data_IF_532390203298
#
_entry.id   IF_532390203298
#
_cell.length_a   1.000
_cell.length_b   1.000
_cell.length_c   1.000
_cell.angle_alpha   90.00
_cell.angle_beta   90.00
_cell.angle_gamma   90.00
#
_symmetry.space_group_name_H-M   'P 1'
#
loop_
_entity.id
_entity.type
_entity.pdbx_description
1 polymer ?
#
# COMPACT_ATOMS: atom_id res chain seq x y z
N UNK A 1 10.22 7.67 21.79
CA UNK A 1 8.64 7.69 21.86
C UNK A 1 8.39 8.29 20.44
N UNK A 2 8.84 7.77 19.34
CA UNK A 2 8.36 8.42 17.93
C UNK A 2 7.06 8.50 17.33
N UNK A 3 6.13 9.28 17.27
CA UNK A 3 4.80 9.00 16.82
C UNK A 3 5.07 8.99 15.71
N UNK A 4 4.03 7.68 15.00
CA UNK A 4 4.00 7.90 13.69
C UNK A 4 2.91 9.18 13.02
N UNK A 5 3.16 9.31 11.74
CA UNK A 5 2.66 10.44 11.15
C UNK A 5 1.11 10.04 11.04
N UNK A 6 0.53 11.12 12.03
CA UNK A 6 -0.95 10.64 12.11
C UNK A 6 -1.60 10.95 10.93
N UNK A 7 -2.50 9.98 10.72
CA UNK A 7 -3.57 9.56 9.71
C UNK A 7 -4.69 11.20 9.93
N UNK A 8 -4.64 11.94 8.70
CA UNK A 8 -5.75 12.87 8.83
C UNK A 8 -7.13 12.10 8.61
N UNK A 9 -8.33 12.15 9.87
CA UNK A 9 -9.32 11.76 9.74
C UNK A 9 -10.22 13.10 9.58
N UNK A 10 -10.12 13.67 8.51
CA UNK A 10 -11.45 14.38 8.13
C UNK A 10 -12.20 14.41 7.21
N UNK A 11 -13.01 13.68 7.63
CA UNK A 11 -14.57 14.26 7.32
C UNK A 11 -15.55 13.38 8.49
N UNK A 12 -15.93 13.75 9.32
CA UNK A 12 -16.78 13.37 10.57
C UNK A 12 -18.09 14.97 9.77
N UNK A 13 -19.06 14.95 9.00
CA UNK A 13 -20.11 14.81 8.84
C UNK A 13 -20.62 15.57 7.16
N UNK A 14 -21.46 14.83 6.50
CA UNK A 14 -22.93 15.59 6.02
C UNK A 14 -23.44 14.02 5.79
N UNK A 15 -24.85 14.50 6.38
CA UNK A 15 -26.03 13.41 5.89
C UNK A 15 -25.89 13.03 4.67
N UNK A 16 -26.55 11.92 4.17
CA UNK A 16 -27.21 11.87 2.95
C UNK A 16 -28.24 12.17 2.32
N UNK A 17 -29.07 12.90 1.11
CA UNK A 17 -30.04 12.61 0.39
C UNK A 17 -29.77 11.41 -0.42
N UNK A 18 -30.52 10.45 -0.72
CA UNK A 18 -31.00 9.61 -1.83
C UNK A 18 -31.00 9.99 -2.74
N UNK A 19 -30.06 10.99 -3.83
CA UNK A 19 -30.32 11.17 -4.94
C UNK A 19 -29.08 11.19 -5.50
N UNK A 20 -29.31 10.15 -6.68
CA UNK A 20 -27.96 10.42 -7.67
C UNK A 20 -27.86 11.52 -8.53
N UNK A 21 -26.73 12.50 -8.20
CA UNK A 21 -25.97 13.31 -9.26
C UNK A 21 -24.75 12.94 -10.10
N UNK A 22 -25.00 11.85 -10.72
CA UNK A 22 -23.95 11.35 -11.55
C UNK A 22 -23.60 12.24 -12.10
N UNK A 23 -22.12 13.06 -11.58
CA UNK A 23 -21.66 13.81 -12.31
C UNK A 23 -20.30 13.20 -12.47
N UNK A 24 -20.10 12.22 -13.29
CA UNK A 24 -19.17 11.41 -13.91
C UNK A 24 -19.12 11.04 -15.07
N UNK A 25 -17.88 11.72 -15.75
CA UNK A 25 -17.50 11.42 -17.13
C UNK A 25 -16.93 9.67 -17.62
N UNK A 26 -16.59 9.36 -16.17
CA UNK A 26 -15.71 8.14 -16.11
C UNK A 26 -16.24 6.64 -16.31
N UNK A 27 -15.52 5.70 -17.19
CA UNK A 27 -15.71 4.34 -17.37
C UNK A 27 -16.03 4.07 -16.00
N UNK A 28 -16.95 2.88 -15.68
CA UNK A 28 -17.30 2.31 -14.20
C UNK A 28 -17.21 0.61 -14.93
N UNK A 29 -16.84 -0.25 -13.52
CA UNK A 29 -16.96 -1.43 -14.02
C UNK A 29 -17.40 -2.24 -12.43
N UNK A 30 -18.10 -3.13 -12.83
CA UNK A 30 -18.74 -3.57 -11.04
C UNK A 30 -18.33 -5.48 -11.17
N UNK A 31 -18.45 -5.46 -10.11
CA UNK A 31 -17.48 -6.99 -9.92
C UNK A 31 -18.56 -7.51 -8.28
N UNK A 32 -19.08 -8.40 -8.85
CA UNK A 32 -19.96 -8.88 -7.48
C UNK A 32 -18.95 -10.05 -6.56
N UNK A 33 -19.03 -10.10 -5.24
CA UNK A 33 -18.44 -10.40 -4.70
C UNK A 33 -18.83 -10.91 -3.06
N UNK A 34 -19.60 -12.59 -3.43
CA UNK A 34 -20.62 -12.82 -1.88
C UNK A 34 -21.92 -11.97 -1.98
N UNK A 35 -22.11 -11.41 -0.69
CA UNK A 35 -23.13 -10.41 -1.16
C UNK A 35 -22.78 -8.88 -1.22
N UNK A 36 -21.64 -9.08 -1.90
CA UNK A 36 -21.41 -7.37 -1.93
C UNK A 36 -21.10 -6.95 -3.69
N UNK A 37 -21.66 -6.12 -4.05
CA UNK A 37 -21.06 -5.46 -5.36
C UNK A 37 -20.46 -4.23 -5.53
N UNK A 38 -18.93 -4.70 -5.85
CA UNK A 38 -18.13 -3.29 -5.80
C UNK A 38 -18.04 -3.03 -7.01
N UNK A 39 -18.44 -1.59 -7.05
CA UNK A 39 -18.36 -0.79 -8.29
C UNK A 39 -17.16 0.02 -8.19
N UNK A 40 -16.24 -0.13 -8.91
CA UNK A 40 -15.17 0.29 -9.62
C UNK A 40 -14.80 1.25 -10.69
N UNK A 41 -14.55 3.13 -10.19
CA UNK A 41 -14.38 3.59 -11.41
C UNK A 41 -15.19 4.98 -10.81
N UNK A 42 -15.25 5.83 -11.79
CA UNK A 42 -15.86 7.41 -11.32
C UNK A 42 -14.53 8.13 -10.86
N UNK A 43 -14.25 9.25 -10.73
CA UNK A 43 -14.01 10.36 -10.31
C UNK A 43 -14.17 10.93 -9.12
N UNK A 44 -13.75 10.25 -7.89
CA UNK A 44 -13.97 10.81 -6.88
C UNK A 44 -14.35 12.27 -6.58
N UNK A 45 -15.12 13.08 -6.24
CA UNK A 45 -15.78 14.82 -6.41
C UNK A 45 -14.78 15.56 -5.89
N UNK A 46 -14.40 16.01 -6.46
CA UNK A 46 -13.69 17.45 -6.44
C UNK A 46 -12.19 17.44 -5.51
N UNK A 47 -11.15 17.87 -7.02
CA UNK A 47 -9.46 17.90 -6.78
C UNK A 47 -8.55 16.48 -6.53
N UNK A 48 -9.27 15.27 -6.75
CA UNK A 48 -7.87 14.13 -6.85
C UNK A 48 -8.55 13.26 -7.82
N UNK A 49 -8.14 12.97 -9.31
CA UNK A 49 -8.24 12.20 -10.26
C UNK A 49 -7.68 11.06 -9.84
N UNK A 50 -8.52 10.23 -9.38
CA UNK A 50 -8.43 8.89 -8.77
C UNK A 50 -9.81 7.94 -8.93
N UNK A 51 -9.40 6.60 -9.00
CA UNK A 51 -10.41 5.39 -9.42
C UNK A 51 -11.05 5.68 -8.14
N UNK A 52 -12.02 5.63 -7.96
CA UNK A 52 -13.69 5.68 -6.97
C UNK A 52 -13.76 4.31 -6.69
N UNK A 53 -13.76 3.72 -5.86
CA UNK A 53 -14.26 2.39 -5.10
C UNK A 53 -15.95 2.87 -4.19
N UNK A 54 -16.74 1.94 -4.91
CA UNK A 54 -18.08 2.17 -3.75
C UNK A 54 -18.52 0.22 -3.73
N UNK A 55 -19.35 0.31 -2.35
CA UNK A 55 -20.10 -0.74 -2.57
C UNK A 55 -21.31 -0.87 -2.12
N UNK A 56 -22.43 -1.67 -3.13
CA UNK A 56 -23.21 -2.26 -2.79
C UNK A 56 -23.61 -3.52 -2.65
N UNK A 57 -24.74 -3.62 -0.89
CA UNK A 57 -24.96 -4.69 -0.65
C UNK A 57 -26.36 -5.33 -1.13
N UNK A 58 -25.87 -6.33 -1.45
CA UNK A 58 -27.15 -7.27 -2.45
C UNK A 58 -28.73 -7.20 -1.69
N UNK A 59 -28.59 -7.55 -0.04
CA UNK A 59 -29.61 -7.76 0.26
C UNK A 59 -30.32 -6.58 0.40
N UNK A 60 -29.40 -5.54 1.03
CA UNK A 60 -30.48 -4.26 1.65
C UNK A 60 -30.23 -3.47 0.47
N UNK A 61 -29.64 -3.27 -0.70
CA UNK A 61 -29.72 -2.28 -2.02
C UNK A 61 -28.60 -1.25 -0.77
N UNK A 62 -28.10 -0.89 0.25
CA UNK A 62 -27.66 -0.16 0.98
C UNK A 62 -26.08 0.10 -0.05
N UNK A 63 -26.28 1.42 -0.46
CA UNK A 63 -24.26 1.61 -0.44
C UNK A 63 -23.33 2.32 0.64
N UNK A 64 -22.20 1.88 1.06
CA UNK A 64 -20.92 1.77 1.21
C UNK A 64 -20.18 2.92 0.78
N UNK A 65 -19.13 3.56 1.25
CA UNK A 65 -18.50 4.46 0.65
C UNK A 65 -17.22 3.41 1.88
N UNK A 66 -16.05 2.58 1.46
CA UNK A 66 -15.13 2.05 2.38
C UNK A 66 -13.88 3.20 2.70
N UNK A 67 -13.43 2.59 3.65
CA UNK A 67 -11.98 3.13 3.69
C UNK A 67 -11.82 2.46 2.47
N UNK A 68 -10.43 3.17 2.11
CA UNK A 68 -9.33 2.64 0.66
C UNK A 68 -7.67 2.89 1.27
N UNK A 69 -6.91 1.64 1.68
CA UNK A 69 -6.03 1.68 1.64
C UNK A 69 -5.01 1.49 0.62
N UNK A 70 -3.88 1.76 0.71
CA UNK A 70 -3.19 1.22 -0.18
C UNK A 70 -2.88 2.70 -1.41
N UNK A 71 -1.90 2.30 -2.03
CA UNK A 71 -1.76 3.33 -3.01
C UNK A 71 -2.81 3.03 -4.42
N UNK A 72 -3.10 4.12 -4.90
CA UNK A 72 -4.53 4.45 -5.75
C UNK A 72 -3.79 4.24 -6.76
N UNK A 73 -4.30 4.04 -7.81
CA UNK A 73 -4.24 3.64 -8.98
C UNK A 73 -4.37 5.20 -10.10
N UNK A 74 -3.44 5.13 -10.80
CA UNK A 74 -3.54 6.94 -11.82
C UNK A 74 -5.18 6.71 -12.87
N UNK A 75 -6.36 7.47 -13.00
CA UNK A 75 -7.42 7.06 -13.81
C UNK A 75 -6.70 7.01 -14.87
N UNK A 76 -7.25 6.01 -15.91
CA UNK A 76 -7.33 6.11 -16.93
C UNK A 76 -8.41 5.86 -17.81
N UNK A 77 -8.51 5.63 -19.29
CA UNK A 77 -9.79 5.82 -19.89
C UNK A 77 -10.26 4.77 -20.02
N UNK A 78 -10.18 3.72 -19.48
CA UNK A 78 -11.29 2.52 -19.18
C UNK A 78 -9.98 1.56 -18.61
N UNK A 79 -10.81 0.27 -17.71
CA UNK A 79 -10.07 -0.77 -17.48
C UNK A 79 -11.23 -1.75 -17.30
N UNK A 80 -11.21 -3.01 -17.25
CA UNK A 80 -11.73 -4.37 -16.85
C UNK A 80 -11.31 -4.89 -15.47
N UNK A 81 -12.31 -5.05 -14.76
CA UNK A 81 -12.06 -5.81 -13.21
C UNK A 81 -13.10 -7.34 -13.76
N UNK A 82 -11.91 -7.88 -12.99
CA UNK A 82 -12.39 -9.85 -12.76
C UNK A 82 -11.78 -9.84 -11.28
N UNK A 83 -13.19 -10.86 -10.61
CA UNK A 83 -12.60 -11.03 -9.15
C UNK A 83 -12.02 -12.44 -9.12
N UNK A 84 -10.88 -12.69 -9.05
CA UNK A 84 -9.83 -13.67 -8.22
C UNK A 84 -10.08 -13.86 -6.96
N UNK A 85 -9.62 -15.56 -6.95
CA UNK A 85 -10.13 -16.48 -5.42
C UNK A 85 -10.91 -16.10 -4.27
N UNK A 86 -11.59 -15.48 -4.82
CA UNK A 86 -13.19 -14.93 -4.17
C UNK A 86 -12.80 -13.47 -3.15
N UNK A 87 -11.82 -13.55 -2.66
CA UNK A 87 -11.00 -11.84 -1.92
C UNK A 87 -10.38 -11.00 -2.46
N UNK A 88 -10.15 -11.13 -4.13
CA UNK A 88 -9.52 -10.05 -4.76
C UNK A 88 -10.04 -9.53 -6.07
N UNK A 89 -9.52 -8.47 -6.64
CA UNK A 89 -10.58 -8.09 -7.35
C UNK A 89 -9.38 -7.88 -8.52
N UNK A 90 -9.02 -8.14 -9.52
CA UNK A 90 -7.94 -8.33 -10.98
C UNK A 90 -8.37 -6.64 -11.76
N UNK A 91 -7.42 -5.83 -11.63
CA UNK A 91 -8.27 -4.49 -12.71
C UNK A 91 -7.34 -4.83 -14.08
N UNK A 92 -7.29 -4.81 -14.85
CA UNK A 92 -6.38 -4.40 -16.00
C UNK A 92 -6.99 -3.18 -16.55
N UNK A 93 -5.87 -2.03 -16.59
CA UNK A 93 -6.16 -0.60 -17.25
C UNK A 93 -5.55 -0.54 -18.90
N UNK A 94 -6.72 0.09 -19.34
CA UNK A 94 -6.30 -0.31 -21.09
C UNK A 94 -5.81 1.33 -21.13
N UNK A 95 -4.91 1.02 -22.37
CA UNK A 95 -3.85 2.07 -22.90
C UNK A 95 -3.18 2.74 -21.72
N UNK A 96 -2.34 1.57 -20.69
CA UNK A 96 -0.90 2.28 -19.84
C UNK A 96 0.21 1.72 -19.70
N UNK A 97 1.01 1.98 -19.05
CA UNK A 97 2.07 1.39 -19.42
C UNK A 97 2.58 0.10 -18.84
N UNK A 98 3.55 -0.40 -19.29
CA UNK A 98 3.84 -1.64 -18.70
C UNK A 98 3.65 -2.50 -17.39
N UNK A 99 4.15 -1.04 -16.71
CA UNK A 99 4.40 -1.15 -15.41
C UNK A 99 3.15 0.08 -14.76
N UNK A 100 1.94 -0.02 -15.30
CA UNK A 100 0.60 0.14 -14.77
C UNK A 100 -0.48 -0.36 -15.31
N UNK A 101 -0.39 -1.05 -15.99
CA UNK A 101 -1.91 -1.94 -16.35
C UNK A 101 -2.41 -2.85 -15.56
N UNK A 102 -1.47 -3.53 -14.47
CA UNK A 102 -2.35 -4.53 -13.58
C UNK A 102 -2.28 -3.81 -12.16
N UNK A 103 -3.50 -4.13 -11.03
CA UNK A 103 -3.62 -3.92 -10.22
C UNK A 103 -4.33 -4.85 -9.36
N UNK A 104 -4.53 -4.82 -8.32
CA UNK A 104 -5.65 -5.37 -7.10
C UNK A 104 -5.94 -4.82 -6.24
N UNK A 105 -7.74 -5.31 -6.52
CA UNK A 105 -8.81 -4.67 -5.28
C UNK A 105 -8.71 -5.65 -4.16
N UNK A 106 -7.64 -5.76 -2.79
CA UNK A 106 -8.15 -6.70 -1.83
C UNK A 106 -9.60 -6.13 -1.57
N UNK A 107 -10.17 -7.51 -1.15
CA UNK A 107 -11.45 -6.86 -0.91
C UNK A 107 -12.35 -7.85 0.49
N UNK A 108 -11.58 -9.50 0.72
CA UNK A 108 -11.40 -10.12 1.30
C UNK A 108 -10.19 -10.90 1.84
N UNK A 109 -9.52 -10.22 2.32
CA UNK A 109 -7.99 -11.24 2.24
C UNK A 109 -7.86 -10.81 4.05
N UNK A 110 -7.00 -11.71 4.55
CA UNK A 110 -7.28 -12.23 6.02
C UNK A 110 -6.48 -10.25 6.09
N UNK A 111 -5.87 -9.63 6.09
CA UNK A 111 -5.33 -8.49 6.05
C UNK A 111 -6.61 -7.63 5.90
N UNK A 112 -7.46 -7.45 5.22
CA UNK A 112 -8.59 -6.91 4.93
C UNK A 112 -9.63 -6.98 6.10
N UNK A 113 -9.48 -8.40 6.63
CA UNK A 113 -10.61 -8.93 8.06
C UNK A 113 -10.27 -8.29 8.77
N UNK A 114 -8.74 -8.27 9.21
CA UNK A 114 -8.19 -7.90 10.42
C UNK A 114 -8.32 -5.94 9.91
N UNK A 115 -8.51 -5.42 9.55
CA UNK A 115 -8.39 -3.65 9.17
C UNK A 115 -10.06 -3.71 9.70
N UNK A 116 -11.48 -4.07 8.84
CA UNK A 116 -12.22 -4.06 8.90
C UNK A 116 -12.87 -3.88 10.51
N UNK A 117 -12.11 -5.17 10.98
CA UNK A 117 -12.07 -5.64 12.62
C UNK A 117 -11.59 -4.36 13.20
N UNK A 118 -10.42 -3.68 13.20
CA UNK A 118 -10.05 -2.87 13.69
C UNK A 118 -10.65 -1.39 13.77
N UNK A 119 -11.07 -0.97 12.19
CA UNK A 119 -11.60 0.02 12.01
C UNK A 119 -13.13 0.23 12.13
N UNK A 120 -13.87 -0.61 12.22
CA UNK A 120 -14.99 -1.25 12.71
C UNK A 120 -15.97 -0.66 10.98
N UNK A 121 -15.22 -0.48 10.16
CA UNK A 121 -15.70 0.43 8.64
C UNK A 121 -15.45 -0.98 7.70
N UNK A 122 -16.53 -1.04 6.65
CA UNK A 122 -15.53 -1.64 5.01
C UNK A 122 -14.70 -1.20 4.77
N UNK A 123 -13.61 -2.12 4.96
CA UNK A 123 -11.83 -1.93 4.18
C UNK A 123 -11.94 -2.16 3.04
N UNK A 124 -11.07 -1.71 1.95
CA UNK A 124 -10.76 -2.51 0.77
C UNK A 124 -9.17 -1.56 0.70
N UNK A 125 -8.65 -2.39 0.02
CA UNK A 125 -6.83 -1.95 0.03
C UNK A 125 -6.65 -2.32 -1.80
N UNK A 126 -5.94 -0.87 -2.31
CA UNK A 126 -5.47 -0.77 -3.63
C UNK A 126 -3.80 -1.67 -3.24
N UNK A 127 -3.73 -2.66 -4.53
CA UNK A 127 -2.26 -3.19 -4.05
C UNK A 127 -1.92 -3.30 -5.66
N UNK A 128 -0.38 -2.66 -6.29
CA UNK A 128 0.21 -2.91 -7.25
C UNK A 128 0.44 -4.38 -8.05
N UNK A 129 -0.36 -4.53 -9.48
CA UNK A 129 -0.28 -6.18 -9.98
C UNK A 129 1.78 -5.65 -10.62
N UNK A 130 2.47 -5.94 -10.05
CA UNK A 130 4.33 -6.33 -10.29
C UNK A 130 3.92 -8.45 -11.62
N UNK A 131 4.31 -8.05 -12.93
CA UNK A 131 4.85 -9.18 -14.04
C UNK A 131 6.38 -9.53 -13.60
N UNK A 132 6.13 -11.01 -13.18
CA UNK A 132 7.35 -11.67 -12.91
C UNK A 132 7.55 -12.44 -11.16
N UNK A 133 8.95 -13.08 -11.27
CA UNK A 133 9.11 -14.09 -10.03
C UNK A 133 9.37 -12.90 -9.38
N UNK A 134 8.99 -12.49 -7.94
CA UNK A 134 9.42 -11.90 -7.04
C UNK A 134 9.72 -12.34 -5.63
N UNK A 135 10.92 -12.16 -4.82
CA UNK A 135 10.82 -13.22 -3.96
C UNK A 135 9.99 -12.10 -2.68
N UNK A 136 9.10 -12.64 -1.65
CA UNK A 136 8.09 -11.95 -1.05
C UNK A 136 9.36 -11.77 0.12
N UNK A 137 9.12 -10.09 0.78
CA UNK A 137 10.18 -9.74 1.62
C UNK A 137 9.53 -9.98 3.03
N UNK A 138 10.41 -10.38 3.69
CA UNK A 138 10.18 -10.73 5.42
C UNK A 138 10.18 -9.54 6.13
N UNK A 139 9.06 -9.13 6.71
CA UNK A 139 9.80 -8.12 7.75
C UNK A 139 9.47 -8.36 9.29
N UNK A 140 10.74 -8.33 9.36
CA UNK A 140 10.79 -9.06 11.33
C UNK A 140 10.91 -7.79 12.30
N UNK A 141 9.74 -7.63 12.70
CA UNK A 141 9.83 -6.25 14.02
C UNK A 141 9.24 -6.67 15.36
N UNK A 142 9.47 -5.84 15.86
CA UNK A 142 9.21 -5.78 17.77
C UNK A 142 10.66 -5.10 18.21
N UNK A 143 10.41 -4.86 19.51
CA UNK A 143 11.19 -4.29 20.45
C UNK A 143 12.60 -4.25 20.68
N UNK A 144 13.21 -2.97 20.94
CA UNK A 144 14.67 -3.19 21.13
C UNK A 144 15.05 -4.42 21.83
N UNK A 145 16.65 -4.90 21.43
CA UNK A 145 16.93 -5.84 22.24
C UNK A 145 16.47 -7.41 22.06
N UNK A 146 14.80 -7.56 21.83
CA UNK A 146 14.09 -8.87 21.41
C UNK A 146 14.93 -9.69 20.71
N UNK A 147 15.84 -10.05 20.01
CA UNK A 147 16.88 -10.80 19.15
C UNK A 147 16.72 -10.65 17.57
N UNK A 148 15.91 -9.58 17.56
CA UNK A 148 15.52 -9.93 15.49
C UNK A 148 16.64 -10.03 14.99
N UNK A 149 17.92 -9.41 15.08
CA UNK A 149 19.01 -9.42 14.59
C UNK A 149 20.09 -10.87 14.80
N UNK A 150 19.67 -11.27 15.86
CA UNK A 150 19.87 -12.95 16.07
C UNK A 150 19.13 -14.03 15.03
N UNK A 151 17.99 -13.52 15.27
CA UNK A 151 17.15 -13.97 14.11
C UNK A 151 17.62 -14.04 12.61
N UNK A 152 17.99 -13.04 12.01
CA UNK A 152 18.12 -13.21 11.00
C UNK A 152 19.88 -13.68 10.25
N UNK A 153 20.74 -13.49 11.52
CA UNK A 153 21.66 -14.18 11.44
C UNK A 153 21.72 -15.64 11.55
N UNK A 154 20.34 -16.02 11.81
CA UNK A 154 20.55 -17.50 11.75
C UNK A 154 20.26 -18.44 10.83
N UNK A 155 18.81 -17.18 10.25
CA UNK A 155 18.26 -17.45 8.88
C UNK A 155 19.51 -17.71 7.91
N UNK A 156 19.88 -16.43 7.87
CA UNK A 156 21.19 -16.17 6.39
C UNK A 156 22.36 -17.48 6.77
N UNK A 157 22.65 -17.78 7.43
CA UNK A 157 23.02 -19.15 8.32
C UNK A 157 23.15 -20.24 7.50
N UNK A 158 21.81 -20.39 8.00
CA UNK A 158 21.35 -21.39 7.60
C UNK A 158 20.67 -22.09 6.80
N UNK A 159 20.11 -21.13 5.91
CA UNK A 159 19.49 -21.43 5.00
C UNK A 159 20.03 -19.77 3.77
N UNK A 160 21.18 -20.09 3.22
CA UNK A 160 21.82 -18.84 2.28
C UNK A 160 21.71 -18.89 1.15
N UNK A 161 21.22 -19.98 0.46
CA UNK A 161 20.57 -20.03 -1.20
C UNK A 161 19.39 -18.82 -0.80
N UNK A 162 18.69 -19.01 0.22
CA UNK A 162 16.91 -18.85 0.62
C UNK A 162 16.96 -17.19 0.75
N UNK A 163 17.47 -16.72 1.71
CA UNK A 163 17.54 -15.65 2.33
C UNK A 163 19.13 -14.54 2.05
N UNK A 164 18.15 -13.36 1.69
CA UNK A 164 19.15 -12.50 1.77
C UNK A 164 18.86 -11.08 2.76
N UNK A 165 20.11 -10.42 2.94
CA UNK A 165 19.67 -9.01 4.00
C UNK A 165 20.05 -7.74 3.09
N UNK A 166 18.68 -7.48 3.27
CA UNK A 166 18.92 -5.83 2.59
C UNK A 166 19.57 -4.72 4.04
N UNK A 167 20.51 -4.19 2.98
CA UNK A 167 21.42 -3.24 3.71
C UNK A 167 20.71 -1.87 3.58
N UNK A 168 19.97 -1.33 4.77
CA UNK A 168 19.38 -0.19 4.79
C UNK A 168 20.54 1.17 4.66
N UNK A 169 19.47 2.65 4.52
CA UNK A 169 21.15 4.03 4.24
C UNK A 169 20.73 4.48 5.42
N UNK A 170 21.94 5.36 5.74
CA UNK A 170 21.70 5.58 7.17
C UNK A 170 22.67 7.24 6.72
N UNK A 171 22.44 8.98 7.77
CA UNK A 171 22.75 10.02 7.44
C UNK A 171 23.37 9.61 8.84
N UNK A 172 23.29 9.00 9.50
CA UNK A 172 24.15 9.09 10.70
C UNK A 172 25.91 8.57 9.99
N UNK A 173 26.27 8.97 10.73
CA UNK A 173 28.25 8.81 11.04
C UNK A 173 28.13 7.12 11.14
N UNK A 174 28.98 6.62 10.61
CA UNK A 174 29.52 4.96 11.09
C UNK A 174 30.14 5.22 12.48
N UNK A 175 29.75 4.16 13.11
CA UNK A 175 30.54 3.75 14.75
C UNK A 175 31.61 2.91 14.27
N UNK A 176 32.63 3.20 15.05
CA UNK A 176 33.69 2.31 15.30
C UNK A 176 33.18 0.83 15.19
N UNK A 177 33.82 -0.01 14.38
CA UNK A 177 33.38 -1.01 13.49
C UNK A 177 32.82 -1.49 12.51
N UNK A 178 31.48 -0.20 11.89
CA UNK A 178 30.41 -0.30 11.50
C UNK A 178 31.32 -0.19 10.02
N UNK A 179 30.72 -1.00 9.09
CA UNK A 179 31.45 -1.24 7.45
C UNK A 179 30.07 -0.60 6.53
N UNK A 180 30.73 -0.01 5.82
CA UNK A 180 29.55 0.74 4.49
C UNK A 180 29.74 -0.69 3.78
N UNK A 181 28.22 -0.50 3.17
CA UNK A 181 27.60 -1.33 2.32
C UNK A 181 27.38 -2.88 3.03
N UNK A 182 27.83 -3.05 4.78
CA UNK A 182 27.63 -4.03 5.15
C UNK A 182 26.31 -3.76 6.30
N UNK A 183 27.01 -3.03 7.25
CA UNK A 183 25.74 -2.79 8.17
C UNK A 183 24.84 -1.80 7.71
N UNK A 184 24.86 -0.47 7.25
CA UNK A 184 24.39 0.76 6.64
C UNK A 184 25.41 0.51 5.33
N UNK A 185 24.23 1.86 4.42
CA UNK A 185 24.80 2.09 3.43
C UNK A 185 24.50 3.82 4.23
N UNK A 186 25.89 4.42 4.41
CA UNK A 186 26.52 5.89 5.44
C UNK A 186 26.02 7.00 4.11
N UNK A 187 25.30 7.62 3.77
CA UNK A 187 25.15 8.64 2.93
C UNK A 187 24.70 10.19 3.23
N UNK A 188 25.09 10.93 2.94
CA UNK A 188 25.07 12.47 3.31
C UNK A 188 23.77 12.68 3.25
N UNK A 189 22.79 13.45 4.22
CA UNK A 189 21.61 14.22 4.29
C UNK A 189 20.79 14.70 3.05
N UNK A 190 21.88 15.16 2.73
CA UNK A 190 21.49 15.99 1.23
C UNK A 190 21.27 15.29 0.20
N UNK A 191 21.77 14.20 -0.05
CA UNK A 191 21.95 13.05 -1.20
C UNK A 191 20.68 12.20 -0.68
N UNK A 192 20.49 11.67 0.54
CA UNK A 192 19.18 10.89 1.04
C UNK A 192 18.13 11.45 1.04
N UNK A 193 18.05 13.10 1.13
CA UNK A 193 16.56 13.80 0.79
C UNK A 193 16.29 14.10 -0.49
N UNK A 194 17.32 14.04 -1.48
CA UNK A 194 16.84 14.38 -2.63
C UNK A 194 16.56 12.58 -3.37
N UNK A 195 17.03 11.62 -2.87
CA UNK A 195 16.35 10.42 -3.47
C UNK A 195 15.31 10.18 -2.64
N UNK A 196 15.39 10.24 -1.75
CA UNK A 196 13.81 10.29 -0.79
C UNK A 196 12.51 11.28 -2.16
N UNK A 197 13.06 12.21 -2.58
CA UNK A 197 12.11 13.24 -2.95
C UNK A 197 11.93 12.34 -4.68
N UNK A 198 13.08 11.66 -5.06
CA UNK A 198 13.34 11.41 -6.44
C UNK A 198 12.39 9.77 -6.30
N UNK A 199 11.53 9.46 -5.07
CA UNK A 199 10.84 8.04 -4.96
C UNK A 199 11.90 6.98 -5.45
N UNK A 200 13.44 7.22 -4.82
CA UNK A 200 14.24 6.02 -4.89
C UNK A 200 14.07 5.09 -3.73
N UNK A 201 13.69 5.43 -2.60
CA UNK A 201 13.02 4.30 -0.87
C UNK A 201 11.77 4.16 -1.20
N UNK A 202 11.70 2.90 -0.62
CA UNK A 202 10.84 2.53 -0.34
C UNK A 202 10.22 2.68 0.73
N UNK A 203 10.84 3.02 2.29
CA UNK A 203 10.49 3.37 3.07
C UNK A 203 11.71 4.31 3.94
N UNK A 204 11.08 5.09 4.34
CA UNK A 204 12.26 5.90 5.70
C UNK A 204 11.60 6.51 7.00
N UNK A 205 12.48 6.78 7.56
CA UNK A 205 12.11 7.42 8.80
C UNK A 205 13.18 8.62 9.31
N UNK A 206 13.01 9.15 10.53
CA UNK A 206 13.87 10.19 10.86
C UNK A 206 13.70 9.79 12.60
N UNK A 207 15.07 9.25 12.74
CA UNK A 207 15.26 8.63 13.97
C UNK A 207 16.42 9.61 14.69
N UNK A 208 16.32 10.37 16.16
CA UNK A 208 17.13 10.86 16.67
C UNK A 208 18.28 12.14 15.51
N UNK A 209 17.47 12.58 14.87
CA UNK A 209 17.86 13.73 13.79
C UNK A 209 18.57 13.03 12.75
N UNK A 210 18.88 12.03 12.42
CA UNK A 210 19.56 10.80 10.98
C UNK A 210 17.97 10.26 10.51
N UNK A 211 18.71 10.24 9.48
CA UNK A 211 17.73 9.35 7.93
C UNK A 211 18.02 8.26 8.32
N UNK A 212 16.94 7.43 8.29
CA UNK A 212 16.89 5.97 7.71
C UNK A 212 16.39 5.36 6.99
N UNK A 213 16.57 4.49 5.93
CA UNK A 213 15.66 3.86 4.89
C UNK A 213 16.19 3.11 3.82
N UNK A 214 15.01 2.23 3.63
CA UNK A 214 14.99 1.34 2.43
C UNK A 214 15.20 1.74 1.16
N UNK A 215 16.44 1.23 0.17
CA UNK A 215 16.20 2.02 -1.55
C UNK A 215 15.33 0.50 -2.00
N UNK A 216 15.66 1.25 -3.50
CA UNK A 216 14.36 -0.25 -4.31
C UNK A 216 16.16 -0.58 -4.93
#
# INVERSE_FOLDING_TARGET
>A
MGEAPAFFVDDLQRNFPNGFDLKSEGLQTATVVGDKIYVIGGTDDESTSTIGVRIVNKSTGEWVIPTVLGTKPKPCKGHSAVLLNEDRILIVKGNSSSDDCAWFLEVDTQFIRDQKNFLETEVVAWSKGVKGDAEKPIVISGPSGVGKGTLISKLMKEFPSMFGFSVSHTTRAPRNKEMDGVHYHFTERSVMEKDIKDGKFLEFASVHGNLYGTKY
#
